data_IF_749347675474
#
_entry.id   IF_749347675474
#
_cell.length_a   1.000
_cell.length_b   1.000
_cell.length_c   1.000
_cell.angle_alpha   90.00
_cell.angle_beta   90.00
_cell.angle_gamma   90.00
#
_symmetry.space_group_name_H-M   'P 1'
#
loop_
_entity.id
_entity.type
_entity.pdbx_description
1 polymer ?
#
# COMPACT_ATOMS: atom_id res chain seq x y z
N UNK A 1 -13.77 -23.57 51.65
CA UNK A 1 -14.52 -22.26 50.72
C UNK A 1 -12.99 -21.41 50.67
N UNK A 2 -12.29 -21.25 51.05
CA UNK A 2 -11.04 -20.41 50.51
C UNK A 2 -10.44 -20.69 49.26
N UNK A 3 -10.83 -22.58 48.57
CA UNK A 3 -10.41 -22.93 47.41
C UNK A 3 -10.60 -22.78 45.92
N UNK A 4 -12.20 -22.65 46.39
CA UNK A 4 -13.04 -22.32 45.55
C UNK A 4 -12.95 -21.01 45.23
N UNK A 5 -12.77 -20.02 45.99
CA UNK A 5 -12.38 -18.77 45.69
C UNK A 5 -11.12 -18.23 44.98
N UNK A 6 -10.34 -19.21 45.68
CA UNK A 6 -9.12 -18.86 44.70
C UNK A 6 -8.75 -19.20 43.28
N UNK A 7 -9.77 -20.89 42.81
CA UNK A 7 -10.28 -21.06 41.68
C UNK A 7 -11.03 -20.41 40.94
N UNK A 8 -11.64 -19.57 41.35
CA UNK A 8 -12.97 -18.37 40.40
C UNK A 8 -11.70 -17.33 40.03
N UNK A 9 -10.62 -16.52 41.05
CA UNK A 9 -9.94 -15.78 40.82
C UNK A 9 -8.94 -15.60 39.69
N UNK A 10 -8.61 -16.99 39.99
CA UNK A 10 -7.58 -17.57 38.97
C UNK A 10 -8.45 -17.28 37.64
N UNK A 11 -9.70 -18.35 37.01
CA UNK A 11 -10.47 -18.41 36.05
C UNK A 11 -10.87 -16.62 35.40
N UNK A 12 -11.36 -15.48 36.22
CA UNK A 12 -11.21 -14.66 36.34
C UNK A 12 -10.36 -13.88 35.79
N UNK A 13 -8.88 -13.96 36.03
CA UNK A 13 -7.74 -13.58 35.87
C UNK A 13 -7.69 -13.89 34.61
N UNK A 14 -7.77 -15.31 34.11
CA UNK A 14 -7.55 -15.93 33.18
C UNK A 14 -7.97 -15.28 31.99
N UNK A 15 -9.30 -14.99 32.25
CA UNK A 15 -10.31 -14.35 31.19
C UNK A 15 -10.13 -13.02 30.77
N UNK A 16 -9.40 -11.99 32.04
CA UNK A 16 -9.12 -11.02 31.69
C UNK A 16 -7.55 -11.09 30.62
N UNK A 17 -6.89 -11.62 30.99
CA UNK A 17 -5.95 -12.04 30.21
C UNK A 17 -5.82 -12.43 28.70
N UNK A 18 -6.96 -13.57 28.70
CA UNK A 18 -7.18 -13.65 27.45
C UNK A 18 -8.12 -13.04 26.98
N UNK A 19 -9.02 -11.86 27.30
CA UNK A 19 -9.73 -10.65 26.54
C UNK A 19 -8.50 -9.77 26.73
N UNK A 20 -7.27 -9.53 26.99
CA UNK A 20 -6.66 -8.40 27.16
C UNK A 20 -5.94 -8.80 25.56
N UNK A 21 -5.32 -9.92 25.43
CA UNK A 21 -4.30 -10.61 24.64
C UNK A 21 -5.36 -11.04 23.28
N UNK A 22 -5.98 -11.29 23.55
CA UNK A 22 -6.69 -11.02 21.92
C UNK A 22 -7.81 -9.93 22.00
N UNK A 23 -7.53 -9.29 22.65
CA UNK A 23 -8.00 -7.67 22.59
C UNK A 23 -7.50 -7.23 20.96
N UNK A 24 -8.64 -7.15 20.39
CA UNK A 24 -7.91 -6.56 18.83
C UNK A 24 -7.97 -4.85 18.94
N UNK A 25 -6.72 -4.86 19.68
CA UNK A 25 -6.02 -3.48 19.36
C UNK A 25 -5.42 -2.71 17.56
N UNK A 26 -6.34 -3.79 16.81
CA UNK A 26 -6.59 -3.54 15.19
C UNK A 26 -7.90 -3.59 14.73
N UNK A 27 -8.93 -4.29 15.77
CA UNK A 27 -10.28 -4.00 15.33
C UNK A 27 -10.41 -2.38 14.51
N UNK A 28 -9.82 -1.62 14.34
CA UNK A 28 -10.18 -0.59 13.81
C UNK A 28 -9.13 0.08 13.03
N UNK A 29 -8.03 -1.27 12.57
CA UNK A 29 -7.18 -1.13 11.27
C UNK A 29 -8.68 -0.91 10.20
N UNK A 30 -9.11 0.03 10.04
CA UNK A 30 -10.42 0.17 9.06
C UNK A 30 -9.47 -0.06 7.74
N UNK A 31 -10.08 -1.50 7.43
CA UNK A 31 -9.69 -1.21 5.96
C UNK A 31 -10.03 0.24 5.47
N UNK A 32 -9.07 1.19 5.43
CA UNK A 32 -9.65 2.10 4.80
C UNK A 32 -9.53 1.49 3.38
N UNK A 33 -10.78 1.39 2.75
CA UNK A 33 -10.95 0.85 1.48
C UNK A 33 -10.06 1.95 0.84
N UNK A 34 -8.86 1.36 -0.01
CA UNK A 34 -8.22 1.84 -0.68
C UNK A 34 -8.43 2.79 -1.54
N UNK A 35 -8.54 4.23 -1.57
CA UNK A 35 -9.64 4.77 -2.16
C UNK A 35 -8.88 4.86 -3.55
N UNK A 36 -9.72 5.25 -4.67
CA UNK A 36 -9.37 4.90 -6.16
C UNK A 36 -7.78 6.04 -6.40
N UNK A 37 -8.23 6.85 -5.87
CA UNK A 37 -6.51 7.51 -5.82
C UNK A 37 -5.36 6.78 -5.02
N UNK A 38 -5.69 5.82 -3.76
CA UNK A 38 -4.62 5.52 -3.80
C UNK A 38 -4.07 4.59 -4.52
N UNK A 39 -4.97 3.93 -4.69
CA UNK A 39 -4.49 3.01 -6.54
C UNK A 39 -3.50 3.83 -7.54
N UNK A 40 -3.96 4.79 -7.65
CA UNK A 40 -3.13 5.76 -8.50
C UNK A 40 -2.19 6.22 -8.36
N UNK A 41 -1.55 6.64 -6.72
CA UNK A 41 -0.86 7.05 -6.06
C UNK A 41 0.21 6.17 -6.51
N UNK A 42 0.29 4.70 -5.51
CA UNK A 42 0.86 3.40 -6.01
C UNK A 42 1.33 3.26 -8.07
N UNK A 43 0.52 3.69 -8.46
CA UNK A 43 1.06 2.81 -9.59
C UNK A 43 1.73 4.05 -10.44
N UNK A 44 1.52 5.46 -9.86
CA UNK A 44 2.13 6.85 -10.46
C UNK A 44 3.84 6.25 -9.99
N UNK A 45 3.81 5.70 -8.78
CA UNK A 45 5.49 5.51 -8.35
C UNK A 45 6.02 4.18 -9.05
N UNK A 46 5.14 2.91 -9.52
CA UNK A 46 5.55 2.44 -10.23
C UNK A 46 5.72 2.77 -11.92
N UNK A 47 5.14 3.27 -12.36
CA UNK A 47 5.71 4.39 -13.37
C UNK A 47 6.69 5.20 -13.49
N UNK A 48 7.36 5.83 -12.30
CA UNK A 48 8.19 7.06 -12.51
C UNK A 48 9.03 6.07 -11.97
N UNK A 49 9.37 4.69 -11.35
CA UNK A 49 10.60 4.01 -11.16
C UNK A 49 10.82 2.92 -12.57
N UNK A 50 9.93 3.28 -12.93
CA UNK A 50 9.94 2.38 -14.52
C UNK A 50 11.06 3.23 -15.40
N UNK A 51 10.37 4.45 -15.26
CA UNK A 51 11.15 5.43 -16.38
C UNK A 51 12.55 5.95 -15.91
N UNK A 52 13.05 5.47 -14.52
CA UNK A 52 13.99 5.60 -13.83
C UNK A 52 14.89 4.63 -14.28
N UNK A 53 14.44 3.14 -14.20
CA UNK A 53 15.69 2.46 -14.72
C UNK A 53 15.64 2.50 -15.98
N UNK A 54 14.19 2.67 -17.09
CA UNK A 54 14.54 2.42 -18.45
C UNK A 54 15.89 3.55 -18.75
N UNK A 55 16.19 4.96 -17.90
CA UNK A 55 17.19 5.93 -18.08
C UNK A 55 18.36 5.55 -18.07
N UNK A 56 18.31 4.19 -16.96
CA UNK A 56 19.33 3.41 -16.08
C UNK A 56 19.90 2.80 -17.00
N UNK A 57 19.63 2.03 -17.61
CA UNK A 57 19.49 0.76 -18.41
C UNK A 57 20.14 1.56 -19.93
N UNK A 58 19.87 2.16 -19.90
CA UNK A 58 19.61 2.91 -21.51
C UNK A 58 21.56 3.65 -21.42
N UNK A 59 21.44 4.58 -20.29
CA UNK A 59 22.61 4.89 -19.80
C UNK A 59 23.74 3.81 -19.91
N UNK A 60 23.73 2.63 -19.53
CA UNK A 60 24.72 1.37 -19.14
C UNK A 60 24.72 0.73 -20.34
N UNK A 61 24.34 0.87 -21.50
CA UNK A 61 24.53 0.53 -22.71
C UNK A 61 23.38 -0.66 -23.00
N UNK A 62 22.58 -0.86 -22.21
CA UNK A 62 21.73 -2.09 -22.82
C UNK A 62 20.84 -1.90 -23.72
N UNK A 63 20.31 -0.90 -24.14
CA UNK A 63 19.57 -0.74 -25.62
C UNK A 63 19.75 0.25 -26.50
N UNK A 64 19.47 -0.11 -28.11
CA UNK A 64 19.27 0.94 -28.86
C UNK A 64 18.57 2.50 -28.57
N UNK A 65 19.01 3.28 -29.52
CA UNK A 65 18.56 4.36 -28.88
C UNK A 65 17.30 4.49 -29.46
N UNK A 66 16.89 3.68 -30.45
CA UNK A 66 15.46 3.56 -31.03
C UNK A 66 14.39 2.78 -30.19
N UNK A 67 14.88 1.66 -29.95
CA UNK A 67 13.87 0.87 -28.63
C UNK A 67 13.77 1.89 -27.58
N UNK A 68 15.04 2.29 -27.06
CA UNK A 68 14.65 3.11 -25.47
C UNK A 68 13.98 4.43 -25.95
N UNK A 69 13.66 5.11 -27.28
CA UNK A 69 12.63 6.39 -27.65
C UNK A 69 11.68 5.64 -27.16
N UNK A 70 11.25 4.44 -27.93
CA UNK A 70 9.88 4.23 -28.32
C UNK A 70 9.63 3.54 -26.70
N UNK A 71 9.93 2.56 -26.10
CA UNK A 71 9.87 2.49 -24.54
C UNK A 71 9.53 3.86 -23.84
N UNK A 72 10.55 4.64 -23.82
CA UNK A 72 10.52 5.90 -22.76
C UNK A 72 9.36 6.92 -23.34
N UNK A 73 9.04 6.88 -24.52
CA UNK A 73 7.80 7.55 -25.14
C UNK A 73 6.40 6.70 -24.30
N UNK A 74 6.19 5.48 -24.50
CA UNK A 74 4.93 4.74 -23.75
C UNK A 74 5.06 5.01 -22.58
N UNK A 75 6.08 4.81 -22.05
CA UNK A 75 5.75 4.88 -20.02
C UNK A 75 5.25 6.38 -20.10
N UNK A 76 5.89 7.29 -21.04
CA UNK A 76 5.72 9.09 -20.40
C UNK A 76 4.25 9.04 -20.96
N UNK A 77 3.29 8.65 -22.10
CA UNK A 77 2.19 8.93 -22.38
C UNK A 77 1.33 7.83 -21.44
N UNK A 78 1.56 6.92 -21.10
CA UNK A 78 0.65 6.06 -19.43
C UNK A 78 1.07 7.15 -18.18
N UNK A 79 1.66 7.52 -18.09
CA UNK A 79 2.26 8.46 -16.64
C UNK A 79 1.30 9.71 -17.30
N UNK A 80 1.42 10.32 -18.38
CA UNK A 80 0.72 11.75 -17.98
C UNK A 80 -0.83 11.46 -18.36
N UNK A 81 -1.38 10.03 -18.54
CA UNK A 81 -2.82 10.00 -18.68
C UNK A 81 -3.14 9.38 -16.95
N UNK A 82 -1.98 8.70 -16.52
CA UNK A 82 -2.41 8.65 -14.93
C UNK A 82 -2.78 9.60 -14.19
N UNK A 83 -2.09 10.59 -14.20
CA UNK A 83 -1.52 12.18 -13.69
C UNK A 83 -2.49 12.66 -13.95
N UNK A 84 -3.52 12.70 -15.45
CA UNK A 84 -4.61 13.47 -15.47
C UNK A 84 -5.68 12.93 -14.91
N UNK A 85 -5.88 11.26 -14.85
CA UNK A 85 -7.14 10.78 -14.06
C UNK A 85 -7.15 11.29 -12.60
N UNK A 86 -5.84 11.48 -11.91
CA UNK A 86 -5.70 11.63 -10.72
C UNK A 86 -6.39 13.23 -10.44
N UNK A 87 -5.81 14.14 -10.91
CA UNK A 87 -6.33 15.52 -11.12
C UNK A 87 -7.71 15.57 -11.36
N UNK A 88 -8.23 14.86 -12.36
CA UNK A 88 -9.78 14.79 -12.41
C UNK A 88 -10.45 14.12 -11.70
N UNK A 89 -10.47 13.04 -10.61
CA UNK A 89 -10.86 12.81 -9.36
C UNK A 89 -10.33 13.53 -7.90
N UNK A 90 -9.32 14.26 -7.79
CA UNK A 90 -9.02 15.08 -6.85
C UNK A 90 -10.05 16.22 -6.64
N UNK A 91 -10.17 16.67 -8.02
CA UNK A 91 -11.38 17.94 -8.44
C UNK A 91 -12.79 17.59 -7.82
N UNK A 92 -12.56 15.93 -8.20
CA UNK A 92 -14.24 15.52 -7.87
C UNK A 92 -14.79 14.98 -6.52
N UNK A 93 -13.67 14.93 -5.81
CA UNK A 93 -13.22 14.53 -4.04
C UNK A 93 -13.59 15.76 -3.65
#
# INVERSE_FOLDING_TARGET
>A
MSETLGLALGCLMAIALFLYTFWPENAFASQRQKTRLDYLEERKEQLYENLRDLNFEYRAGKYPEEDFREQRSQLENETAQLVAEMDHLERQA
#
